data_IF_618099599248
#
_entry.id   IF_618099599248
#
_cell.length_a   1.000
_cell.length_b   1.000
_cell.length_c   1.000
_cell.angle_alpha   90.00
_cell.angle_beta   90.00
_cell.angle_gamma   90.00
#
_symmetry.space_group_name_H-M   'P 1'
#
loop_
_entity.id
_entity.type
_entity.pdbx_description
1 polymer ?
#
# COMPACT_ATOMS: atom_id res chain seq x y z
N UNK A 1 -19.36 -11.00 -27.08
CA UNK A 1 -19.29 -10.47 -25.38
C UNK A 1 -17.72 -10.74 -25.30
N UNK A 2 -17.31 -9.67 -24.59
CA UNK A 2 -15.68 -9.54 -23.65
C UNK A 2 -15.97 -9.92 -22.38
N UNK A 3 -15.28 -10.52 -21.58
CA UNK A 3 -15.52 -11.01 -20.69
C UNK A 3 -14.39 -10.54 -19.76
N UNK A 4 -14.08 -9.57 -18.69
CA UNK A 4 -12.65 -9.38 -17.95
C UNK A 4 -12.77 -9.67 -16.31
N UNK A 5 -11.97 -10.56 -15.85
CA UNK A 5 -11.82 -10.97 -15.12
C UNK A 5 -10.54 -10.55 -14.13
N UNK A 6 -10.50 -10.10 -13.45
CA UNK A 6 -8.65 -9.34 -12.29
C UNK A 6 -9.00 -9.82 -10.87
N UNK A 7 -7.97 -10.55 -10.32
CA UNK A 7 -8.20 -10.65 -9.23
C UNK A 7 -7.13 -9.99 -8.03
N UNK A 8 -6.56 -9.57 -7.16
CA UNK A 8 -5.95 -8.77 -6.67
C UNK A 8 -6.04 -8.85 -5.05
N UNK A 9 -4.55 -9.93 -4.26
CA UNK A 9 -4.34 -10.16 -3.74
C UNK A 9 -3.44 -9.56 -2.16
N UNK A 10 -3.29 -8.70 -1.37
CA UNK A 10 -2.53 -8.15 -0.64
C UNK A 10 -2.72 -8.80 0.44
N UNK A 11 -1.29 -9.04 1.45
CA UNK A 11 -1.40 -9.95 2.84
C UNK A 11 0.45 -9.30 2.92
N UNK A 12 0.51 -9.23 4.38
CA UNK A 12 2.04 -9.11 5.02
C UNK A 12 3.10 -9.49 4.58
N UNK A 13 3.33 -10.34 4.17
CA UNK A 13 4.55 -10.80 3.40
C UNK A 13 5.26 -9.98 2.15
N UNK A 14 4.07 -8.97 1.33
CA UNK A 14 4.53 -8.32 0.69
C UNK A 14 5.55 -6.92 0.53
N UNK A 15 5.60 -6.76 1.83
CA UNK A 15 5.55 -5.15 2.05
C UNK A 15 7.08 -5.41 3.72
N UNK A 16 7.63 -6.18 3.46
CA UNK A 16 8.27 -6.72 5.20
C UNK A 16 9.86 -5.51 5.20
N UNK A 17 10.65 -4.61 4.27
CA UNK A 17 11.14 -4.04 4.44
C UNK A 17 11.38 -2.95 4.90
N UNK A 18 10.49 -1.98 4.87
CA UNK A 18 10.62 -0.68 4.95
C UNK A 18 10.75 0.33 6.79
N UNK A 19 10.06 -0.61 7.47
CA UNK A 19 9.80 -0.51 8.79
C UNK A 19 11.42 -0.72 9.18
N UNK A 20 12.14 -1.51 8.70
CA UNK A 20 13.20 -1.71 9.42
C UNK A 20 14.53 -0.87 9.44
N UNK A 21 14.51 0.12 8.69
CA UNK A 21 14.93 1.39 8.13
C UNK A 21 15.17 2.56 9.20
N UNK A 22 13.73 2.55 9.31
CA UNK A 22 13.18 3.77 10.22
C UNK A 22 13.74 4.00 11.64
N UNK A 23 13.63 2.56 11.95
CA UNK A 23 14.22 2.56 13.31
C UNK A 23 15.80 2.90 13.69
N UNK A 24 16.23 2.04 12.58
CA UNK A 24 17.59 2.40 12.77
C UNK A 24 18.11 3.99 12.50
N UNK A 25 17.45 5.17 11.32
CA UNK A 25 17.81 6.06 11.39
C UNK A 25 17.29 6.86 12.51
N UNK A 26 16.06 6.71 13.15
CA UNK A 26 15.81 8.00 14.16
C UNK A 26 16.30 7.35 15.57
N UNK A 27 16.67 6.03 15.69
CA UNK A 27 17.82 6.15 17.03
C UNK A 27 19.26 7.26 17.30
N UNK A 28 19.66 7.43 15.56
CA UNK A 28 21.01 7.98 15.54
C UNK A 28 21.23 9.52 15.22
N UNK A 29 19.89 10.01 14.45
CA UNK A 29 20.41 11.55 14.49
C UNK A 29 19.72 12.81 13.69
N UNK A 30 17.99 12.72 14.37
CA UNK A 30 17.68 14.14 13.83
C UNK A 30 16.45 14.67 14.49
N UNK A 31 15.64 15.60 14.65
CA UNK A 31 14.66 16.07 15.45
C UNK A 31 13.41 15.41 14.79
N UNK A 32 12.41 14.88 15.40
CA UNK A 32 11.31 14.43 14.86
C UNK A 32 10.28 15.04 14.50
N UNK A 33 10.55 15.29 13.10
CA UNK A 33 8.95 15.64 12.37
C UNK A 33 8.30 14.22 12.78
N UNK A 34 6.87 14.72 13.20
CA UNK A 34 5.96 13.19 13.95
C UNK A 34 5.67 13.16 12.68
N UNK A 35 6.08 11.72 12.21
CA UNK A 35 5.23 10.94 11.21
C UNK A 35 4.16 10.97 11.45
N UNK A 36 3.06 11.36 10.66
CA UNK A 36 1.81 11.23 11.21
C UNK A 36 1.00 9.44 10.45
N UNK A 37 0.62 8.96 11.01
CA UNK A 37 0.31 7.33 10.51
C UNK A 37 -0.37 7.50 9.21
N UNK A 38 -0.39 6.81 8.13
CA UNK A 38 -1.82 6.26 7.18
C UNK A 38 -2.55 5.36 7.90
N UNK A 39 -3.40 5.68 7.61
CA UNK A 39 -4.57 4.31 8.40
C UNK A 39 -5.50 4.21 7.29
N UNK A 40 -6.02 3.32 6.78
CA UNK A 40 -6.97 2.54 5.68
C UNK A 40 -8.07 2.17 6.18
N UNK A 41 -8.80 2.51 7.27
CA UNK A 41 -9.42 2.24 8.18
C UNK A 41 -11.11 2.48 7.36
N UNK A 42 -10.87 3.17 6.08
CA UNK A 42 -12.47 3.83 5.96
C UNK A 42 -11.92 3.50 4.33
N UNK A 43 -13.31 3.74 2.92
CA UNK A 43 -13.05 3.27 2.12
C UNK A 43 -12.16 4.22 1.08
N UNK A 44 -11.07 3.26 0.34
CA UNK A 44 -10.13 4.14 -0.53
C UNK A 44 -9.75 3.66 -1.84
N UNK A 45 -9.14 4.50 -2.62
CA UNK A 45 -8.97 3.46 -4.38
C UNK A 45 -7.21 3.24 -4.51
N UNK A 46 -7.23 2.14 -4.80
CA UNK A 46 -5.68 1.91 -5.29
C UNK A 46 -5.40 1.64 -6.67
N UNK A 47 -3.82 1.96 -6.93
CA UNK A 47 -3.57 2.05 -8.42
C UNK A 47 -2.62 1.16 -8.54
N UNK A 48 -2.06 0.22 -9.51
CA UNK A 48 -0.96 -0.64 -9.68
C UNK A 48 -0.29 -0.14 -10.64
N UNK A 49 0.75 1.12 -10.27
CA UNK A 49 1.35 1.21 -11.74
C UNK A 49 2.66 1.13 -12.07
N UNK A 50 3.05 1.02 -13.07
CA UNK A 50 4.73 0.78 -13.74
C UNK A 50 4.83 2.32 -14.01
N UNK A 51 5.90 2.47 -13.35
CA UNK A 51 6.49 3.76 -12.97
C UNK A 51 6.97 3.91 -13.70
N UNK A 52 8.22 3.51 -15.12
CA UNK A 52 8.35 3.73 -16.30
C UNK A 52 7.67 3.92 -17.00
N UNK A 53 6.37 3.17 -17.34
CA UNK A 53 5.38 3.75 -18.44
C UNK A 53 3.84 4.82 -18.14
N UNK A 54 4.41 5.37 -16.80
CA UNK A 54 3.28 6.08 -16.38
C UNK A 54 1.88 5.32 -16.31
N UNK A 55 1.83 3.98 -16.27
CA UNK A 55 0.72 3.71 -16.89
C UNK A 55 -0.44 2.51 -15.76
N UNK A 56 -1.58 2.84 -15.57
CA UNK A 56 -2.22 1.95 -14.58
C UNK A 56 -2.49 0.59 -14.92
N UNK A 57 -1.59 -0.17 -14.39
CA UNK A 57 -1.97 -1.84 -14.23
C UNK A 57 -3.01 -2.42 -14.09
N UNK A 58 -3.67 -1.80 -12.75
CA UNK A 58 -4.81 -2.36 -11.64
C UNK A 58 -5.21 -0.72 -11.46
N UNK A 59 -6.52 -1.15 -10.83
CA UNK A 59 -7.56 0.34 -10.58
C UNK A 59 -8.40 -0.29 -9.92
N UNK A 60 -8.48 -0.06 -8.34
CA UNK A 60 -9.86 -0.65 -7.74
C UNK A 60 -10.44 0.70 -6.97
N UNK A 61 -11.61 0.24 -6.42
CA UNK A 61 -12.08 0.44 -4.99
C UNK A 61 -12.58 -0.15 -3.93
N UNK A 62 -11.88 0.11 -2.73
CA UNK A 62 -12.02 -0.77 -1.41
C UNK A 62 -13.17 -0.46 -0.65
N UNK A 63 -14.20 -0.41 -0.54
CA UNK A 63 -15.44 0.10 0.02
C UNK A 63 -15.52 -0.55 1.50
N UNK A 64 -15.30 -2.30 1.55
CA UNK A 64 -15.44 -2.64 2.52
C UNK A 64 -14.24 -3.88 2.50
N UNK A 65 -13.48 -4.07 3.09
CA UNK A 65 -12.64 -5.46 2.94
C UNK A 65 -12.87 -6.57 3.29
N UNK A 66 -13.18 -7.89 3.09
CA UNK A 66 -13.05 -9.10 3.18
C UNK A 66 -12.08 -9.32 5.07
N UNK A 67 -13.20 -10.25 5.86
CA UNK A 67 -11.73 -9.97 6.99
C UNK A 67 -10.59 -11.00 6.60
N UNK A 68 -10.40 -10.29 7.78
CA UNK A 68 -8.69 -11.07 7.52
C UNK A 68 -8.39 -12.60 7.38
N UNK A 69 -8.20 -13.71 6.88
CA UNK A 69 -8.11 -15.19 7.37
C UNK A 69 -7.41 -15.20 8.66
#
# INVERSE_FOLDING_TARGET
MSFHKAVVEVNEEGSEAAAATGVVVMLTCARIEVIKPFVADHPFLFFIVDKRADIALFMGHVFSPPPSP
#
